data_IF_919901512190
#
_entry.id   IF_919901512190
#
_cell.length_a   1.000
_cell.length_b   1.000
_cell.length_c   1.000
_cell.angle_alpha   90.00
_cell.angle_beta   90.00
_cell.angle_gamma   90.00
#
_symmetry.space_group_name_H-M   'P 1'
#
loop_
_entity.id
_entity.type
_entity.pdbx_description
1 polymer ?
#
# COMPACT_ATOMS: atom_id res chain seq x y z
N UNK A 1 8.55 16.53 -14.73
CA UNK A 1 9.72 15.90 -13.70
C UNK A 1 9.22 14.80 -12.58
N UNK A 2 7.47 14.42 -13.17
CA UNK A 2 6.80 13.93 -11.85
C UNK A 2 7.17 11.91 -12.08
N UNK A 3 8.05 11.78 -13.52
CA UNK A 3 8.30 10.02 -13.21
C UNK A 3 9.80 10.32 -12.61
N UNK A 4 10.61 11.19 -12.36
CA UNK A 4 11.49 11.25 -11.16
C UNK A 4 10.99 11.56 -10.00
N UNK A 5 10.11 12.48 -9.21
CA UNK A 5 9.61 12.47 -8.18
C UNK A 5 8.90 11.95 -7.78
N UNK A 6 7.50 11.34 -8.59
CA UNK A 6 6.61 10.25 -7.66
C UNK A 6 6.87 9.70 -6.81
N UNK A 7 7.96 9.17 -6.39
CA UNK A 7 8.34 7.95 -5.68
C UNK A 7 8.71 8.65 -4.37
N UNK A 8 8.78 9.66 -3.93
CA UNK A 8 9.32 10.06 -3.08
C UNK A 8 8.48 10.94 -1.95
N UNK A 9 8.03 10.46 -0.89
CA UNK A 9 7.27 10.53 -0.40
C UNK A 9 7.32 12.47 0.57
N UNK A 10 8.45 12.50 0.85
CA UNK A 10 8.86 13.93 1.34
C UNK A 10 9.15 15.14 0.64
N UNK A 11 8.70 14.57 -1.02
CA UNK A 11 8.68 16.00 -2.20
C UNK A 11 7.09 15.98 -2.89
N UNK A 12 6.65 16.90 -2.68
CA UNK A 12 5.89 17.38 -3.48
C UNK A 12 5.29 17.03 -4.99
N UNK A 13 5.93 15.64 -4.90
CA UNK A 13 5.98 15.13 -6.83
C UNK A 13 4.48 14.85 -7.32
N UNK A 14 3.53 14.67 -6.70
CA UNK A 14 2.61 13.99 -6.85
C UNK A 14 1.27 15.16 -7.37
N UNK A 15 0.35 14.62 -8.56
CA UNK A 15 -0.61 15.52 -8.48
C UNK A 15 -1.78 16.29 -7.29
N UNK A 16 -1.85 14.92 -6.47
CA UNK A 16 -2.97 15.08 -5.33
C UNK A 16 -4.56 14.77 -6.18
N UNK A 17 -4.51 14.55 -6.87
CA UNK A 17 -5.82 14.63 -7.52
C UNK A 17 -7.12 13.35 -7.36
N UNK A 18 -6.20 12.55 -6.45
CA UNK A 18 -7.40 11.51 -6.19
C UNK A 18 -8.33 11.95 -5.65
N UNK A 19 -8.64 12.30 -4.71
CA UNK A 19 -9.92 13.07 -4.30
C UNK A 19 -10.95 14.09 -5.24
N UNK A 20 -10.49 14.56 -6.04
CA UNK A 20 -11.29 15.15 -7.09
C UNK A 20 -11.81 14.02 -8.24
N UNK A 21 -10.95 12.42 -8.50
CA UNK A 21 -11.57 11.74 -9.92
C UNK A 21 -12.39 10.88 -8.45
N UNK A 22 -12.56 10.65 -7.25
CA UNK A 22 -12.95 9.94 -6.86
C UNK A 22 -14.94 10.66 -6.57
N UNK A 23 -14.78 11.76 -6.33
CA UNK A 23 -16.00 12.70 -6.81
C UNK A 23 -16.04 12.92 -8.11
N UNK A 24 -15.25 12.62 -9.00
CA UNK A 24 -16.09 13.24 -10.15
C UNK A 24 -16.01 15.05 -10.59
N UNK A 25 -15.20 15.78 -9.71
CA UNK A 25 -14.95 16.93 -10.28
C UNK A 25 -13.92 17.64 -10.74
N UNK A 26 -13.39 16.96 -11.74
CA UNK A 26 -12.44 16.78 -12.57
C UNK A 26 -12.72 15.55 -13.82
N UNK A 27 -12.82 15.82 -15.01
CA UNK A 27 -12.47 14.48 -15.98
C UNK A 27 -11.18 14.03 -15.72
N UNK A 28 -11.31 12.59 -15.60
CA UNK A 28 -10.17 12.03 -16.07
C UNK A 28 -9.86 12.02 -17.71
N UNK A 29 -10.51 11.71 -18.48
CA UNK A 29 -10.54 11.75 -20.04
C UNK A 29 -9.95 13.05 -20.29
N UNK A 30 -10.48 14.13 -19.81
CA UNK A 30 -9.22 15.20 -20.21
C UNK A 30 -7.95 15.46 -19.47
N UNK A 31 -8.02 14.72 -18.17
CA UNK A 31 -6.39 14.54 -17.89
C UNK A 31 -5.52 13.47 -18.99
N UNK A 32 -6.14 12.53 -19.52
CA UNK A 32 -5.55 11.75 -19.81
C UNK A 32 -5.11 12.48 -21.14
N UNK A 33 -6.42 12.92 -21.75
CA UNK A 33 -6.19 13.63 -23.72
C UNK A 33 -4.69 14.52 -23.09
N UNK A 34 -4.39 15.37 -21.92
CA UNK A 34 -3.65 16.41 -21.53
C UNK A 34 -2.36 15.73 -21.60
N UNK A 35 -2.14 14.49 -20.33
CA UNK A 35 -1.13 13.63 -20.44
C UNK A 35 -0.41 13.07 -21.99
N UNK A 36 -1.05 12.83 -22.80
CA UNK A 36 -0.44 12.19 -23.57
C UNK A 36 0.38 13.40 -24.73
N UNK A 37 1.66 12.87 -24.64
CA UNK A 37 2.40 13.26 -25.33
C UNK A 37 3.08 14.45 -24.21
N UNK A 38 2.66 14.86 -23.13
CA UNK A 38 3.24 15.48 -21.91
C UNK A 38 4.13 14.41 -20.84
N UNK A 39 3.64 13.70 -20.54
CA UNK A 39 4.08 12.27 -19.91
C UNK A 39 3.44 11.62 -19.45
N UNK A 40 4.14 10.31 -20.07
CA UNK A 40 4.25 9.18 -20.26
C UNK A 40 3.61 8.05 -18.83
N UNK A 41 4.23 8.33 -17.73
CA UNK A 41 4.40 8.00 -16.34
C UNK A 41 3.38 8.47 -15.43
N UNK A 42 2.62 9.82 -15.95
CA UNK A 42 1.54 10.91 -15.29
C UNK A 42 0.46 9.54 -16.04
N UNK A 43 0.34 9.68 -17.26
CA UNK A 43 -0.96 8.60 -18.32
C UNK A 43 -0.79 7.82 -17.71
N UNK A 44 -0.25 6.99 -17.81
CA UNK A 44 0.15 5.29 -16.98
C UNK A 44 -0.58 5.44 -15.69
N UNK A 45 -0.58 6.07 -15.06
CA UNK A 45 -0.72 6.31 -13.24
C UNK A 45 -2.61 6.35 -13.83
N UNK A 46 -3.58 7.32 -14.83
CA UNK A 46 -4.79 7.23 -14.98
C UNK A 46 -5.16 5.90 -15.40
N UNK A 47 -4.13 5.23 -16.54
CA UNK A 47 -4.47 4.09 -16.99
C UNK A 47 -4.65 3.03 -16.16
N UNK A 48 -3.88 3.12 -14.77
CA UNK A 48 -4.47 2.09 -13.40
C UNK A 48 -5.42 1.90 -13.25
N UNK A 49 -5.91 3.26 -13.11
CA UNK A 49 -7.28 3.43 -11.95
C UNK A 49 -8.24 2.93 -12.89
N UNK A 50 -8.46 3.22 -14.23
CA UNK A 50 -9.69 2.26 -15.40
C UNK A 50 -9.36 0.88 -15.22
N UNK A 51 -7.86 0.11 -15.09
CA UNK A 51 -7.44 -1.21 -15.22
C UNK A 51 -7.95 -1.65 -14.16
N UNK A 52 -8.10 -1.23 -13.06
CA UNK A 52 -8.90 -1.80 -11.79
C UNK A 52 -10.42 -2.02 -12.06
N UNK A 53 -10.97 -0.58 -12.64
CA UNK A 53 -12.52 -0.49 -12.57
C UNK A 53 -12.56 -1.57 -13.70
N UNK A 54 -11.90 -1.71 -14.19
CA UNK A 54 -12.11 -3.07 -15.79
C UNK A 54 -12.01 -4.35 -15.05
N UNK A 55 -11.05 -4.48 -14.13
CA UNK A 55 -11.09 -5.67 -13.26
C UNK A 55 -12.01 -6.43 -12.52
N UNK A 56 -12.49 -5.07 -11.96
CA UNK A 56 -13.79 -5.23 -10.72
C UNK A 56 -15.00 -5.44 -11.32
N UNK A 57 -14.80 -4.68 -12.80
CA UNK A 57 -16.22 -4.88 -13.28
C UNK A 57 -16.37 -6.58 -14.02
N UNK A 58 -15.21 -6.64 -14.30
CA UNK A 58 -15.25 -8.04 -15.55
C UNK A 58 -15.47 -9.35 -14.01
N UNK A 59 -14.59 -9.45 -12.85
CA UNK A 59 -14.70 -10.57 -11.54
C UNK A 59 -15.18 -9.37 -10.48
N UNK A 60 -16.38 -9.53 -10.08
CA UNK A 60 -17.22 -8.56 -9.04
C UNK A 60 -16.37 -9.83 -7.48
N UNK A 61 -16.40 -11.13 -7.56
CA UNK A 61 -15.64 -11.78 -6.87
C UNK A 61 -14.10 -11.33 -6.00
N UNK A 62 -13.36 -10.26 -7.08
CA UNK A 62 -12.69 -9.82 -6.41
C UNK A 62 -12.73 -8.71 -5.15
N UNK A 63 -14.04 -8.26 -4.88
CA UNK A 63 -14.14 -7.41 -3.90
C UNK A 63 -13.65 -8.03 -2.10
N UNK A 64 -14.40 -9.47 -2.40
CA UNK A 64 -14.13 -10.42 -1.08
C UNK A 64 -13.25 -11.35 -1.78
N UNK A 65 -12.88 -11.86 -2.41
CA UNK A 65 -11.74 -13.46 -3.06
C UNK A 65 -10.76 -12.74 -3.73
N UNK A 66 -9.47 -13.46 -3.17
CA UNK A 66 -8.28 -13.06 -4.02
C UNK A 66 -8.46 -13.37 -5.64
N UNK A 67 -7.90 -12.28 -6.33
CA UNK A 67 -7.72 -12.83 -8.08
C UNK A 67 -7.53 -13.93 -8.41
N UNK A 68 -6.08 -14.52 -7.62
CA UNK A 68 -5.91 -15.66 -8.14
C UNK A 68 -6.22 -16.76 -6.91
N UNK A 69 -7.65 -17.31 -7.40
CA UNK A 69 -8.13 -18.27 -6.20
C UNK A 69 -7.12 -19.32 -5.58
N UNK A 70 -6.07 -19.81 -5.68
CA UNK A 70 -5.16 -19.92 -5.20
C UNK A 70 -4.87 -19.54 -3.68
N UNK A 71 -4.90 -18.40 -3.84
CA UNK A 71 -4.36 -17.46 -2.58
C UNK A 71 -5.25 -17.33 -1.52
N UNK A 72 -6.77 -17.71 -1.89
CA UNK A 72 -7.83 -18.26 -0.40
C UNK A 72 -7.28 -18.85 0.05
N UNK A 73 -6.41 -19.56 0.06
CA UNK A 73 -6.16 -20.94 0.76
C UNK A 73 -4.81 -20.54 1.46
N UNK A 74 -4.83 -19.15 1.90
CA UNK A 74 -3.48 -18.73 2.98
C UNK A 74 -4.01 -18.66 4.17
N UNK A 75 -3.17 -19.29 5.20
CA UNK A 75 -3.54 -19.28 6.52
C UNK A 75 -3.36 -18.09 7.40
N UNK A 76 -4.28 -16.94 7.25
CA UNK A 76 -3.60 -15.45 7.90
C UNK A 76 -3.45 -15.42 9.34
N UNK A 77 -2.72 -15.00 10.06
CA UNK A 77 -2.14 -15.28 11.01
C UNK A 77 -3.11 -14.10 12.36
N UNK A 78 -3.50 -13.34 11.32
CA UNK A 78 -4.68 -12.07 11.91
C UNK A 78 -4.23 -12.16 13.58
N UNK A 79 -3.38 -11.70 14.02
CA UNK A 79 -3.06 -10.76 15.41
C UNK A 79 -3.80 -9.81 15.60
N UNK A 80 -4.53 -9.22 16.34
CA UNK A 80 -5.35 -8.46 16.34
C UNK A 80 -4.77 -7.02 17.03
N UNK A 81 -4.36 -7.59 18.33
CA UNK A 81 -2.62 -6.41 18.60
C UNK A 81 -2.20 -6.24 17.37
N UNK A 82 -1.02 -6.55 16.89
CA UNK A 82 -0.42 -6.33 15.79
C UNK A 82 -1.01 -5.44 14.56
N UNK A 83 -2.75 -6.02 14.47
CA UNK A 83 -3.25 -5.03 13.68
C UNK A 83 -3.65 -3.72 14.43
N UNK A 84 -3.90 -3.50 15.58
CA UNK A 84 -4.18 -2.16 16.57
C UNK A 84 -2.32 -1.25 16.24
N UNK A 85 -1.86 -2.33 16.41
CA UNK A 85 -0.36 -1.14 16.65
C UNK A 85 0.15 -0.97 14.93
N UNK A 86 -0.32 -1.73 14.11
CA UNK A 86 -0.18 -0.87 12.40
C UNK A 86 -1.69 0.01 12.19
N UNK A 87 -2.72 -0.32 12.83
CA UNK A 87 -3.41 1.27 12.23
C UNK A 87 -2.97 2.21 13.02
N UNK A 88 -2.47 2.20 14.60
CA UNK A 88 -1.76 3.59 14.92
C UNK A 88 -0.30 4.17 14.55
N UNK A 89 0.45 3.43 13.79
CA UNK A 89 1.32 3.44 13.55
C UNK A 89 2.60 3.54 14.35
N UNK A 90 2.62 2.30 15.25
CA UNK A 90 3.18 1.98 16.54
C UNK A 90 4.29 0.90 16.42
N UNK A 91 4.52 0.63 14.87
CA UNK A 91 5.44 -0.62 14.81
C UNK A 91 6.83 -0.94 14.65
N UNK A 92 7.29 0.11 14.88
CA UNK A 92 8.49 0.19 15.21
C UNK A 92 9.16 0.15 13.43
N UNK A 93 8.01 0.14 12.65
CA UNK A 93 9.11 0.29 11.50
C UNK A 93 8.86 2.15 10.78
N UNK A 94 9.70 2.82 10.56
CA UNK A 94 9.51 4.37 10.52
C UNK A 94 8.82 4.46 9.19
N UNK A 95 9.10 3.91 8.08
CA UNK A 95 8.19 4.35 7.12
C UNK A 95 6.74 3.90 6.94
N UNK A 96 6.47 2.51 7.66
CA UNK A 96 5.24 2.01 8.21
C UNK A 96 4.53 3.10 9.31
N UNK A 97 5.09 3.49 10.05
CA UNK A 97 4.43 4.40 11.43
C UNK A 97 3.99 5.96 10.74
N UNK A 98 5.32 6.38 9.78
CA UNK A 98 5.07 7.70 9.15
C UNK A 98 3.72 7.54 8.31
N UNK A 99 3.67 6.32 7.34
CA UNK A 99 2.32 6.25 6.50
C UNK A 99 0.96 6.10 7.21
N UNK A 100 1.37 5.56 8.05
CA UNK A 100 -0.18 5.59 8.79
C UNK A 100 -0.39 6.59 9.71
N UNK A 101 0.03 6.94 10.14
CA UNK A 101 0.22 8.59 11.00
C UNK A 101 -0.50 9.72 9.96
N UNK A 102 0.40 9.52 8.73
CA UNK A 102 -0.27 10.60 7.75
C UNK A 102 -1.89 10.31 7.05
N UNK A 103 -2.10 8.92 6.60
CA UNK A 103 -3.39 8.60 6.63
C UNK A 103 -4.45 9.00 8.13
N UNK A 104 -4.53 8.71 9.15
CA UNK A 104 -4.72 8.86 10.21
C UNK A 104 -5.08 10.48 10.79
N UNK A 105 -4.10 11.34 10.28
CA UNK A 105 -4.19 12.24 10.69
C UNK A 105 -4.42 13.29 9.61
N UNK A 106 -4.66 13.00 8.04
CA UNK A 106 -5.19 13.89 6.66
C UNK A 106 -5.73 13.44 5.63
N UNK A 107 -6.32 11.72 6.37
CA UNK A 107 -7.14 11.11 5.16
C UNK A 107 -6.47 11.06 3.95
N UNK A 108 -5.26 10.80 4.16
CA UNK A 108 -4.34 10.53 2.84
C UNK A 108 -3.58 10.32 3.04
N UNK A 109 -2.59 9.18 2.03
CA UNK A 109 -1.24 8.71 1.89
C UNK A 109 -0.45 8.63 0.48
N UNK A 110 0.59 8.83 1.07
CA UNK A 110 1.21 8.66 -0.65
C UNK A 110 1.64 7.34 -1.07
N UNK A 111 1.37 7.35 -2.35
CA UNK A 111 1.01 5.85 -2.98
C UNK A 111 2.24 4.81 -2.80
N UNK A 112 3.73 5.49 -2.83
CA UNK A 112 5.00 4.34 -2.02
C UNK A 112 4.79 4.11 -0.69
N UNK A 113 4.14 4.52 -0.24
CA UNK A 113 3.97 4.01 1.30
C UNK A 113 2.35 3.29 1.56
N UNK A 114 1.64 3.74 0.61
CA UNK A 114 0.84 2.74 0.67
C UNK A 114 0.97 1.44 -0.09
N UNK A 115 1.89 1.24 -0.93
CA UNK A 115 2.64 -0.06 -1.38
C UNK A 115 3.48 -0.93 0.18
N UNK A 116 3.96 0.13 0.84
CA UNK A 116 5.18 -0.57 2.15
C UNK A 116 3.89 -0.76 3.30
N UNK A 117 3.28 -0.03 3.28
CA UNK A 117 2.11 -0.29 4.78
C UNK A 117 1.53 -1.46 4.57
N UNK A 118 0.83 -1.92 3.27
CA UNK A 118 -0.39 -2.75 3.08
C UNK A 118 0.98 -4.09 2.75
N UNK A 119 2.14 -4.21 2.14
CA UNK A 119 2.92 -5.12 1.81
C UNK A 119 3.48 -5.19 3.62
N UNK A 120 3.58 -4.82 4.12
CA UNK A 120 4.00 -4.98 5.66
C UNK A 120 3.16 -5.55 6.44
N UNK A 121 1.49 -5.47 6.36
CA UNK A 121 0.48 -6.17 6.82
C UNK A 121 0.57 -7.49 6.28
N UNK A 122 0.20 -7.01 4.98
CA UNK A 122 0.11 -8.47 4.46
C UNK A 122 1.16 -9.84 4.26
N UNK A 123 2.58 -9.67 4.49
CA UNK A 123 3.55 -9.92 4.12
C UNK A 123 4.40 -10.12 5.95
N UNK A 124 4.75 -8.99 6.74
CA UNK A 124 5.26 -9.01 7.55
C UNK A 124 4.37 -9.79 8.66
N UNK A 125 3.62 -9.08 9.57
CA UNK A 125 2.42 -9.22 10.06
C UNK A 125 1.50 -10.87 9.84
N UNK A 126 1.66 -11.09 8.51
CA UNK A 126 0.56 -11.97 7.77
C UNK A 126 -0.62 -11.94 8.31
N UNK A 127 -1.51 -10.77 7.79
CA UNK A 127 -2.95 -10.46 8.34
C UNK A 127 -3.08 -10.33 7.07
N UNK A 128 -4.51 -10.84 7.51
CA UNK A 128 -5.31 -10.49 5.96
C UNK A 128 -5.73 -9.27 4.99
N UNK A 129 -5.82 -9.02 4.06
CA UNK A 129 -5.85 -7.77 3.00
C UNK A 129 -6.30 -7.35 3.16
N UNK A 130 -7.84 -7.96 3.16
CA UNK A 130 -9.66 -7.49 3.80
C UNK A 130 -9.20 -6.59 4.90
N UNK A 131 -8.35 -6.74 5.85
CA UNK A 131 -8.71 -5.95 6.99
C UNK A 131 -8.16 -4.34 6.98
N UNK A 132 -6.77 -4.21 6.06
CA UNK A 132 -6.03 -3.42 5.88
C UNK A 132 -7.15 -2.53 4.74
N UNK A 133 -7.63 -3.46 3.73
CA UNK A 133 -8.62 -2.83 2.42
C UNK A 133 -10.09 -2.24 3.66
N UNK A 134 -10.19 -2.39 4.44
CA UNK A 134 -11.21 -1.94 5.37
C UNK A 134 -10.82 -1.21 6.19
N UNK A 135 -10.50 -0.63 6.55
CA UNK A 135 -9.29 0.20 7.51
C UNK A 135 -9.03 1.45 6.21
N UNK A 136 -8.57 1.59 5.26
CA UNK A 136 -7.98 2.02 4.32
C UNK A 136 -9.68 2.86 3.77
N UNK A 137 -10.75 1.79 3.31
CA UNK A 137 -11.68 2.73 3.15
C UNK A 137 -12.50 3.58 4.22
N UNK A 138 -12.19 3.25 5.41
CA UNK A 138 -12.96 4.05 6.60
C UNK A 138 -11.61 5.64 6.57
N UNK A 139 -10.72 5.49 6.31
CA UNK A 139 -9.74 6.69 6.45
C UNK A 139 -9.52 7.75 4.86
N UNK A 140 -9.04 6.67 4.08
CA UNK A 140 -9.06 7.72 2.71
C UNK A 140 -10.40 8.76 1.99
N UNK A 141 -9.50 9.80 2.12
CA UNK A 141 -10.72 10.50 1.11
C UNK A 141 -10.48 10.65 -0.01
N UNK A 142 -10.02 9.61 -0.66
CA UNK A 142 -9.79 9.67 -2.38
C UNK A 142 -10.41 7.58 -2.40
N UNK A 143 -10.73 7.21 -1.29
CA UNK A 143 -11.24 6.15 -1.74
C UNK A 143 -12.00 5.98 -2.50
N UNK A 144 -11.91 4.21 -3.11
CA UNK A 144 -11.92 3.87 -4.85
C UNK A 144 -12.13 2.33 -4.40
N UNK A 145 -13.63 1.66 -4.18
CA UNK A 145 -13.00 -0.01 -4.28
C UNK A 145 -12.44 -0.58 -4.91
N UNK A 146 -12.48 0.21 -6.21
CA UNK A 146 -11.77 -0.84 -7.64
C UNK A 146 -10.29 -0.76 -7.30
N UNK A 147 -9.80 0.86 -7.41
CA UNK A 147 -8.18 1.21 -6.64
C UNK A 147 -7.52 0.63 -5.38
N UNK A 148 -8.73 0.99 -4.32
CA UNK A 148 -8.06 -0.14 -3.10
C UNK A 148 -8.24 -1.11 -2.90
N UNK A 149 -9.30 -1.94 -3.58
CA UNK A 149 -8.91 -3.54 -3.24
C UNK A 149 -8.19 -4.00 -4.61
N UNK A 150 -7.66 -3.89 -5.83
CA UNK A 150 -7.02 -3.51 -6.59
C UNK A 150 -5.36 -3.22 -6.51
N UNK A 151 -4.86 -2.66 -5.61
CA UNK A 151 -4.21 -2.11 -4.81
C UNK A 151 -3.20 -3.30 -3.28
N UNK A 152 -4.62 -3.30 -2.33
CA UNK A 152 -4.42 -4.33 -1.84
C UNK A 152 -4.14 -5.63 -2.22
N UNK A 153 -4.74 -6.56 -2.92
CA UNK A 153 -4.24 -7.34 -3.99
C UNK A 153 -2.93 -7.62 -4.69
N UNK A 154 -2.23 -6.45 -5.59
CA UNK A 154 -1.42 -6.96 -5.68
C UNK A 154 -0.44 -6.61 -4.68
N UNK A 155 -0.36 -5.76 -3.37
CA UNK A 155 0.67 -5.71 -2.22
C UNK A 155 0.56 -7.26 -1.77
N UNK A 156 -0.56 -8.05 -1.45
CA UNK A 156 -0.64 -9.28 -0.66
C UNK A 156 -0.22 -10.21 -2.57
N UNK A 157 -0.30 -10.11 -3.55
CA UNK A 157 0.56 -11.27 -4.05
C UNK A 157 -0.35 -11.49 -4.78
N UNK A 158 -1.92 -11.74 -4.87
CA UNK A 158 -3.23 -12.63 -4.70
C UNK A 158 -3.82 -11.68 -5.70
N UNK A 159 -3.46 -10.59 -6.52
CA UNK A 159 -4.12 -9.71 -7.42
C UNK A 159 -3.42 -10.38 -8.83
N UNK A 160 -4.45 -9.78 -10.28
CA UNK A 160 -4.13 -9.78 -11.36
C UNK A 160 -2.62 -9.68 -12.04
N UNK A 161 -2.08 -8.55 -11.76
CA UNK A 161 -0.76 -8.11 -12.04
C UNK A 161 0.09 -8.36 -10.80
N UNK A 162 0.19 -9.02 -9.91
CA UNK A 162 0.76 -9.27 -8.72
C UNK A 162 1.82 -9.08 -8.53
N UNK A 163 3.17 -8.97 -8.27
CA UNK A 163 4.55 -8.96 -7.82
C UNK A 163 4.68 -10.22 -6.85
N UNK A 164 5.39 -11.31 -7.59
CA UNK A 164 5.56 -12.81 -6.84
C UNK A 164 5.52 -12.24 -5.27
N UNK A 165 4.72 -13.32 -4.54
CA UNK A 165 4.72 -13.35 -3.18
C UNK A 165 6.17 -13.26 -2.17
N UNK A 166 7.10 -14.16 -3.02
CA UNK A 166 8.42 -13.65 -2.67
C UNK A 166 9.05 -12.69 -2.50
N UNK A 167 8.61 -11.58 -2.97
CA UNK A 167 8.85 -9.89 -2.93
C UNK A 167 8.71 -9.47 -2.07
N UNK A 168 9.39 -10.14 -1.06
CA UNK A 168 8.86 -8.99 0.19
C UNK A 168 9.98 -8.01 0.26
N UNK A 169 9.23 -6.90 0.66
CA UNK A 169 9.98 -5.28 0.46
C UNK A 169 10.92 -5.25 1.85
N UNK A 170 11.73 -5.04 2.40
CA UNK A 170 12.57 -4.50 3.30
C UNK A 170 12.88 -3.70 3.39
N UNK A 171 11.97 -2.95 4.76
CA UNK A 171 11.21 -1.73 5.22
C UNK A 171 12.53 -0.65 5.58
N UNK A 172 13.82 -1.40 5.79
CA UNK A 172 14.97 -0.16 5.61
C UNK A 172 15.48 0.23 4.77
N UNK A 173 15.57 -0.71 3.81
CA UNK A 173 15.68 -0.84 2.17
C UNK A 173 14.76 0.50 1.51
N UNK A 174 13.49 0.38 1.94
CA UNK A 174 12.67 1.39 1.45
C UNK A 174 12.69 2.38 1.61
N UNK A 175 12.62 2.60 3.02
CA UNK A 175 13.39 3.81 3.95
C UNK A 175 14.80 4.39 3.43
N UNK A 176 15.83 4.01 3.46
CA UNK A 176 17.01 4.43 2.56
C UNK A 176 16.64 4.44 1.22
N UNK A 177 15.61 3.90 0.62
CA UNK A 177 15.74 4.27 -1.50
C UNK A 177 14.47 5.60 -1.34
N UNK A 178 13.17 6.10 -0.33
CA UNK A 178 12.22 6.61 -0.60
C UNK A 178 12.50 8.22 0.09
N UNK A 179 12.94 7.46 1.00
CA UNK A 179 13.22 9.06 2.36
C UNK A 179 14.44 8.74 2.63
N UNK A 180 15.78 9.32 1.78
CA UNK A 180 17.10 9.11 2.12
C UNK A 180 17.10 9.80 3.68
N UNK A 181 16.65 11.33 3.86
CA UNK A 181 17.26 12.49 4.38
C UNK A 181 16.10 12.10 5.90
N UNK A 182 15.29 11.52 5.85
CA UNK A 182 14.26 11.21 6.92
C UNK A 182 13.36 11.94 7.01
N UNK A 183 13.00 13.10 5.70
CA UNK A 183 12.28 14.27 6.11
C UNK A 183 10.68 13.89 6.03
N UNK A 184 10.38 12.64 5.11
CA UNK A 184 9.03 12.32 5.67
C UNK A 184 8.19 11.38 7.07
N UNK A 185 9.89 10.79 7.45
CA UNK A 185 9.39 9.66 8.65
C UNK A 185 9.60 11.11 10.02
N UNK A 186 10.35 11.85 10.04
CA UNK A 186 10.51 13.07 10.88
C UNK A 186 9.24 14.33 10.86
N UNK A 187 8.80 14.07 10.12
CA UNK A 187 7.51 15.06 9.89
C UNK A 187 6.25 14.50 10.59
N UNK A 188 6.44 12.65 10.62
CA UNK A 188 5.11 12.21 10.51
C UNK A 188 5.12 11.15 12.17
N UNK A 189 6.57 10.76 12.36
CA UNK A 189 7.14 10.17 13.65
C UNK A 189 8.28 11.31 13.97
N UNK A 190 7.59 12.31 14.59
CA UNK A 190 8.72 13.31 15.70
C UNK A 190 9.38 12.67 16.56
N UNK A 191 8.90 11.60 17.32
CA UNK A 191 10.34 10.52 18.40
C UNK A 191 11.04 9.93 17.61
N UNK A 192 11.22 9.88 16.47
CA UNK A 192 11.87 8.48 15.69
C UNK A 192 13.38 8.92 15.84
N UNK A 193 14.36 7.78 16.30
CA UNK A 193 15.81 8.03 17.04
C UNK A 193 15.31 8.49 18.68
N UNK A 194 14.19 8.52 19.06
CA UNK A 194 14.03 8.75 20.09
C UNK A 194 14.27 7.32 21.28
N UNK A 195 14.22 7.48 22.68
CA UNK A 195 13.92 6.13 23.60
C UNK A 195 11.97 6.28 23.32
N UNK A 196 11.36 7.18 23.05
CA UNK A 196 10.03 6.87 22.92
C UNK A 196 9.40 6.18 21.62
N UNK A 197 10.34 5.83 20.69
CA UNK A 197 9.96 5.57 19.56
C UNK A 197 9.64 3.67 19.79
N UNK A 198 8.82 3.06 19.24
CA UNK A 198 8.61 1.45 19.94
C UNK A 198 9.56 0.76 18.81
N UNK A 199 10.10 -0.12 19.93
CA UNK A 199 11.14 -1.25 19.44
C UNK A 199 9.94 -2.05 18.12
N UNK A 200 10.93 -2.67 16.94
CA UNK A 200 9.96 -3.45 15.86
C UNK A 200 9.41 -4.50 16.62
N UNK A 201 7.93 -4.39 16.23
CA UNK A 201 6.60 -5.86 16.71
C UNK A 201 7.11 -7.05 16.06
N UNK A 202 8.12 -6.67 15.01
CA UNK A 202 8.37 -8.26 14.51
C UNK A 202 9.76 -7.92 13.72
N UNK A 203 10.56 -9.42 14.21
CA UNK A 203 12.33 -9.31 13.39
C UNK A 203 11.67 -9.24 11.67
N UNK A 204 12.18 -9.06 10.99
CA UNK A 204 12.23 -8.78 9.21
C UNK A 204 12.42 -10.20 8.96
N UNK A 205 14.00 -10.67 9.13
CA UNK A 205 14.04 -11.77 8.82
C UNK A 205 13.12 -13.26 9.49
N UNK A 206 13.24 -13.27 10.39
CA UNK A 206 11.79 -13.77 11.11
C UNK A 206 10.17 -13.44 10.14
N UNK A 207 9.59 -12.54 10.16
CA UNK A 207 8.35 -12.08 9.25
C UNK A 207 9.07 -12.63 7.96
N UNK A 208 9.81 -12.70 7.29
CA UNK A 208 10.12 -13.32 5.68
C UNK A 208 10.07 -14.23 5.56
N UNK A 209 10.68 -15.07 6.38
CA UNK A 209 10.78 -16.56 6.35
C UNK A 209 9.26 -17.34 6.79
N UNK A 210 8.88 -16.93 7.49
CA UNK A 210 7.39 -17.22 7.79
C UNK A 210 6.55 -17.15 6.33
N UNK A 211 6.45 -16.13 5.95
CA UNK A 211 5.64 -15.21 5.00
C UNK A 211 6.16 -16.26 3.89
N UNK A 212 6.90 -16.51 3.55
CA UNK A 212 7.35 -17.46 2.49
C UNK A 212 7.22 -18.96 2.68
N UNK A 213 7.07 -19.69 4.13
CA UNK A 213 6.82 -20.85 4.07
C UNK A 213 5.26 -21.14 3.89
N UNK A 214 4.58 -19.91 4.86
CA UNK A 214 3.38 -20.05 4.41
C UNK A 214 2.20 -19.83 3.47
N UNK A 215 2.86 -19.07 2.14
CA UNK A 215 2.81 -18.87 1.09
C UNK A 215 3.06 -20.39 0.33
N UNK A 216 4.11 -20.72 0.19
CA UNK A 216 4.68 -21.47 -0.31
C UNK A 216 3.90 -23.31 0.03
N UNK A 217 3.55 -23.75 0.83
CA UNK A 217 2.11 -24.40 1.99
C UNK A 217 0.99 -23.96 1.15
N UNK A 218 0.48 -22.58 0.95
CA UNK A 218 -1.01 -22.69 0.95
C UNK A 218 -0.90 -22.62 -0.99
N UNK A 219 -0.03 -22.52 -1.59
CA UNK A 219 0.23 -22.23 -2.96
C UNK A 219 0.65 -23.86 -4.07
N UNK A 220 0.86 -25.15 -2.91
CA UNK A 220 1.62 -26.54 -3.44
C UNK A 220 0.83 -27.49 -2.90
N UNK A 221 -0.25 -26.75 -2.08
CA UNK A 221 -1.52 -27.95 -1.63
C UNK A 221 -2.57 -27.37 -2.70
#
# INVERSE_FOLDING_TARGET
NYGKTRNFPAIEGTSRLGVHFRFGTISIREKARKAVGLNDTYLNELIWRDFYSMILAHFPRVVDQPFREKYSRIDWRNREEEFERWRQGRTGYPLVDAGMRELNATGYMHNRVRMVVASFLTKHLLIDWRWGEAYFARKLLDYDLASNNGGWQWAAGCGTDAAPYFRIFNPASQLDKFDRDRRYVKKWVPEYETPEYPAPIVDHREARERCLEVFKEALNG
#
